data_IF_593783380267
#
_entry.id   IF_593783380267
#
_cell.length_a   1.000
_cell.length_b   1.000
_cell.length_c   1.000
_cell.angle_alpha   90.00
_cell.angle_beta   90.00
_cell.angle_gamma   90.00
#
_symmetry.space_group_name_H-M   'P 1'
#
loop_
_entity.id
_entity.type
_entity.pdbx_description
1 polymer ?
#
# COMPACT_ATOMS: atom_id res chain seq x y z
N UNK A 1 -44.82 24.95 14.49
CA UNK A 1 -45.79 26.34 14.46
C UNK A 1 -45.93 27.09 15.49
N UNK A 2 -45.38 28.05 15.65
CA UNK A 2 -45.26 29.41 17.03
C UNK A 2 -45.61 30.45 16.35
N UNK A 3 -46.89 30.45 15.75
CA UNK A 3 -47.80 31.53 15.64
C UNK A 3 -49.07 31.39 15.80
N UNK A 4 -50.27 31.40 16.07
CA UNK A 4 -51.63 31.45 16.32
C UNK A 4 -52.63 31.84 15.69
N UNK A 5 -54.09 32.01 15.19
CA UNK A 5 -54.97 33.44 14.90
C UNK A 5 -55.19 33.96 16.14
N UNK A 6 -55.15 35.56 16.00
CA UNK A 6 -54.88 36.78 16.87
C UNK A 6 -53.30 37.03 17.40
N UNK A 7 -52.58 36.42 16.82
CA UNK A 7 -51.23 37.02 17.26
C UNK A 7 -50.86 38.10 16.51
N UNK A 8 -49.95 38.76 16.89
CA UNK A 8 -49.37 40.26 16.37
C UNK A 8 -47.85 39.59 15.75
N UNK A 9 -47.56 39.82 14.56
CA UNK A 9 -46.58 38.92 14.31
C UNK A 9 -45.67 40.10 13.92
N UNK A 10 -44.08 40.30 14.48
CA UNK A 10 -43.16 41.34 13.68
C UNK A 10 -42.24 40.69 12.92
N UNK A 11 -41.46 41.82 12.04
CA UNK A 11 -40.36 41.24 11.11
C UNK A 11 -39.42 40.68 11.50
N UNK A 12 -38.61 39.37 11.54
CA UNK A 12 -38.46 38.69 11.70
C UNK A 12 -38.93 37.25 13.15
N UNK A 13 -40.17 37.60 12.73
CA UNK A 13 -40.99 36.08 13.99
C UNK A 13 -41.11 34.72 12.64
N UNK A 14 -40.36 33.62 13.08
CA UNK A 14 -40.78 32.69 11.68
C UNK A 14 -41.64 31.92 12.12
N UNK A 15 -42.99 31.49 11.50
CA UNK A 15 -44.11 31.55 11.20
C UNK A 15 -44.54 30.40 11.31
N UNK A 16 -43.83 29.72 10.35
CA UNK A 16 -43.79 28.25 9.90
C UNK A 16 -42.36 27.39 9.52
N UNK A 17 -42.13 26.43 9.96
CA UNK A 17 -40.61 25.57 9.23
C UNK A 17 -41.32 24.14 8.61
N UNK A 18 -40.99 24.11 7.33
CA UNK A 18 -41.55 23.26 6.55
C UNK A 18 -40.16 22.25 6.07
N UNK A 19 -40.22 21.25 6.53
CA UNK A 19 -38.67 20.70 6.34
C UNK A 19 -39.51 18.97 5.25
N UNK A 20 -38.95 19.00 3.66
CA UNK A 20 -39.21 18.00 3.33
C UNK A 20 -38.38 16.41 3.42
N UNK A 21 -39.10 15.52 3.39
CA UNK A 21 -38.91 14.32 3.93
C UNK A 21 -38.59 13.00 2.98
N UNK A 22 -38.39 13.25 2.01
CA UNK A 22 -37.95 12.87 1.07
C UNK A 22 -36.62 12.02 0.85
N UNK A 23 -35.66 13.18 0.94
CA UNK A 23 -34.49 12.39 1.71
C UNK A 23 -34.25 12.79 3.18
N UNK A 24 -33.42 11.75 3.86
CA UNK A 24 -33.17 12.20 5.16
C UNK A 24 -31.78 12.47 5.42
N UNK A 25 -31.20 12.83 6.12
CA UNK A 25 -29.76 12.82 6.48
C UNK A 25 -29.19 12.44 7.95
N UNK A 26 -28.54 11.59 7.65
CA UNK A 26 -28.13 10.43 9.14
C UNK A 26 -26.52 10.98 9.36
N UNK A 27 -26.69 12.08 10.81
CA UNK A 27 -25.32 12.10 11.09
C UNK A 27 -24.73 11.09 11.53
N UNK A 28 -23.58 10.74 11.76
CA UNK A 28 -22.56 9.60 12.33
C UNK A 28 -21.76 10.00 13.01
N UNK A 29 -21.09 9.41 13.88
CA UNK A 29 -19.82 9.87 14.23
C UNK A 29 -18.53 8.74 14.12
N UNK A 30 -17.40 9.44 13.66
CA UNK A 30 -16.23 8.34 13.18
C UNK A 30 -15.18 9.22 14.04
N UNK A 31 -14.57 7.89 14.58
CA UNK A 31 -13.46 8.22 15.42
C UNK A 31 -11.85 8.97 15.33
N UNK A 32 -11.36 9.59 15.47
CA UNK A 32 -10.16 10.13 14.95
C UNK A 32 -9.29 9.58 14.28
N UNK A 33 -9.14 8.08 14.35
CA UNK A 33 -8.19 7.20 14.02
C UNK A 33 -8.20 6.21 12.57
N UNK A 34 -9.92 6.74 12.66
CA UNK A 34 -10.41 6.33 10.98
C UNK A 34 -11.17 7.24 10.08
N UNK A 35 -10.57 8.64 10.54
CA UNK A 35 -10.48 9.91 10.00
C UNK A 35 -10.58 10.17 8.77
N UNK A 36 -9.30 9.18 8.25
CA UNK A 36 -8.04 9.57 7.47
C UNK A 36 -9.03 8.83 6.02
N UNK A 37 -9.70 7.73 6.39
CA UNK A 37 -10.24 7.07 5.75
C UNK A 37 -11.69 7.24 5.13
N UNK A 38 -12.46 8.34 5.39
CA UNK A 38 -13.89 8.83 4.94
C UNK A 38 -13.68 9.79 4.09
N UNK A 39 -14.21 10.06 3.27
CA UNK A 39 -14.49 10.87 1.71
C UNK A 39 -15.59 11.08 2.04
N UNK A 40 -16.37 11.92 1.11
CA UNK A 40 -17.00 12.38 0.34
C UNK A 40 -17.46 11.38 -0.96
N UNK A 41 -18.44 11.07 -0.69
CA UNK A 41 -19.14 10.32 -1.85
C UNK A 41 -19.13 8.32 -1.87
N UNK A 42 -18.31 8.13 -0.52
CA UNK A 42 -18.27 6.49 -0.21
C UNK A 42 -19.54 6.14 -0.10
N UNK A 43 -19.62 4.92 -0.40
CA UNK A 43 -21.05 4.05 -0.23
C UNK A 43 -20.77 3.89 1.20
N UNK A 44 -22.48 3.84 1.28
CA UNK A 44 -23.23 3.50 2.86
C UNK A 44 -23.74 2.87 2.94
N UNK A 45 -24.23 1.72 3.91
CA UNK A 45 -25.23 1.11 3.97
C UNK A 45 -25.56 1.19 5.63
N UNK A 46 -26.90 0.98 5.74
CA UNK A 46 -27.94 1.65 6.89
C UNK A 46 -28.36 0.59 7.65
N UNK A 47 -28.80 -0.12 8.64
CA UNK A 47 -29.92 -0.62 9.27
C UNK A 47 -30.52 0.28 10.37
N UNK A 48 -32.00 -0.22 10.88
CA UNK A 48 -32.62 0.68 11.58
C UNK A 48 -33.54 -0.74 12.62
N UNK A 49 -33.33 -0.22 13.95
CA UNK A 49 -33.59 -1.20 14.83
C UNK A 49 -34.96 -1.55 15.14
N UNK A 50 -35.83 -0.13 14.58
CA UNK A 50 -37.30 -0.35 14.61
C UNK A 50 -37.89 -0.75 13.41
N UNK A 51 -36.76 -1.04 12.56
CA UNK A 51 -37.53 -1.72 11.29
C UNK A 51 -36.44 -2.91 11.05
N UNK A 52 -36.31 -4.06 11.07
CA UNK A 52 -35.29 -4.60 11.00
C UNK A 52 -35.52 -5.47 9.81
N UNK A 53 -34.49 -5.87 9.16
CA UNK A 53 -34.84 -6.69 7.95
C UNK A 53 -34.56 -5.58 6.83
N UNK A 54 -34.59 -5.02 7.01
CA UNK A 54 -34.02 -3.77 5.57
C UNK A 54 -33.13 -3.14 5.84
N UNK A 55 -31.76 -2.96 4.60
CA UNK A 55 -30.72 -2.08 4.72
C UNK A 55 -30.81 -1.34 3.25
N UNK A 56 -30.50 -0.24 3.78
CA UNK A 56 -30.59 1.29 3.33
C UNK A 56 -29.42 1.71 2.83
N UNK A 57 -29.61 1.82 1.10
CA UNK A 57 -28.14 1.87 0.57
C UNK A 57 -27.99 3.98 0.10
N UNK A 58 -27.04 4.04 0.90
CA UNK A 58 -26.82 5.69 1.18
C UNK A 58 -25.08 6.26 0.06
N UNK A 59 -24.64 7.58 0.98
CA UNK A 59 -23.89 8.12 0.50
C UNK A 59 -22.95 8.72 1.56
N UNK A 60 -22.24 9.22 1.61
CA UNK A 60 -21.35 10.19 2.65
C UNK A 60 -21.68 11.25 1.82
N UNK A 61 -22.13 12.63 2.29
CA UNK A 61 -22.22 13.71 1.39
C UNK A 61 -21.42 14.49 2.08
N UNK A 62 -21.46 14.73 3.15
CA UNK A 62 -20.46 15.74 3.71
C UNK A 62 -19.79 15.30 4.84
N UNK A 63 -17.99 15.58 5.04
CA UNK A 63 -17.67 15.61 6.06
C UNK A 63 -17.13 16.67 6.67
N UNK A 64 -17.60 17.19 8.02
CA UNK A 64 -17.35 18.13 8.82
C UNK A 64 -16.02 18.62 9.01
N UNK A 65 -15.36 19.29 8.74
CA UNK A 65 -13.38 19.88 8.97
C UNK A 65 -13.44 20.16 10.31
N UNK A 66 -14.38 19.85 11.48
CA UNK A 66 -14.17 19.84 12.66
C UNK A 66 -14.46 19.07 13.56
N UNK A 67 -13.21 18.24 14.74
CA UNK A 67 -13.56 17.03 15.28
C UNK A 67 -14.35 17.77 16.67
N UNK A 68 -15.22 17.13 17.44
CA UNK A 68 -16.13 17.06 18.58
C UNK A 68 -15.18 16.94 19.69
N UNK A 69 -15.11 18.02 20.77
CA UNK A 69 -13.68 17.65 21.45
C UNK A 69 -14.35 16.82 22.60
N UNK A 70 -15.24 16.78 22.78
CA UNK A 70 -16.13 16.02 24.04
C UNK A 70 -16.02 14.48 23.70
N UNK A 71 -16.23 14.18 22.43
CA UNK A 71 -16.36 12.56 21.82
C UNK A 71 -15.25 12.04 21.46
N UNK A 72 -14.23 12.83 21.04
CA UNK A 72 -13.29 12.87 20.13
C UNK A 72 -13.53 12.50 18.64
N UNK A 73 -14.70 12.21 18.01
CA UNK A 73 -15.14 12.06 17.04
C UNK A 73 -15.59 13.07 16.00
N UNK A 74 -14.90 12.58 14.68
CA UNK A 74 -15.76 13.95 13.42
C UNK A 74 -17.02 12.94 12.71
N UNK A 75 -17.92 14.48 12.66
CA UNK A 75 -18.77 14.15 12.24
C UNK A 75 -19.23 13.97 11.14
N UNK A 76 -19.49 13.71 10.41
CA UNK A 76 -20.10 12.86 9.17
C UNK A 76 -21.61 13.20 8.53
N UNK A 77 -21.96 13.77 7.41
CA UNK A 77 -23.54 13.55 7.59
C UNK A 77 -23.85 12.59 6.23
N UNK A 78 -24.74 11.98 6.10
CA UNK A 78 -25.06 10.80 5.21
C UNK A 78 -26.39 10.96 4.61
N UNK A 79 -26.40 10.45 3.15
CA UNK A 79 -27.85 10.56 2.62
C UNK A 79 -28.26 9.51 2.15
N UNK A 80 -29.55 9.45 2.45
CA UNK A 80 -30.46 8.28 1.96
C UNK A 80 -31.56 9.39 1.28
N UNK A 81 -32.14 8.54 0.12
CA UNK A 81 -33.53 8.43 -0.14
C UNK A 81 -34.87 7.93 0.71
N UNK A 82 -35.64 8.76 1.09
CA UNK A 82 -36.92 8.10 2.11
C UNK A 82 -38.02 8.40 1.17
N UNK A 83 -38.17 7.68 -0.28
CA UNK A 83 -39.51 7.80 -0.98
C UNK A 83 -41.12 7.00 -0.40
N UNK A 84 -40.67 5.85 0.33
CA UNK A 84 -41.71 5.67 1.14
C UNK A 84 -41.89 5.52 2.44
N UNK A 85 -40.76 7.04 2.96
CA UNK A 85 -41.04 7.79 4.01
C UNK A 85 -41.00 7.20 5.49
N UNK A 86 -40.26 5.68 5.32
CA UNK A 86 -39.74 4.86 6.20
C UNK A 86 -39.22 5.55 7.31
N UNK A 87 -38.27 5.93 6.78
CA UNK A 87 -37.15 7.08 7.60
C UNK A 87 -37.66 7.95 8.48
N UNK A 88 -37.36 7.51 9.75
CA UNK A 88 -38.12 8.78 11.10
C UNK A 88 -36.85 9.65 11.36
N UNK A 89 -37.02 10.98 11.28
CA UNK A 89 -36.12 12.08 12.18
C UNK A 89 -36.01 11.74 13.64
N UNK A 90 -35.01 11.68 13.49
CA UNK A 90 -34.33 11.71 15.70
C UNK A 90 -33.96 10.02 15.68
N UNK A 91 -34.87 9.06 14.98
CA UNK A 91 -34.57 8.04 15.13
C UNK A 91 -32.71 7.21 15.05
N UNK A 92 -31.89 6.43 15.84
CA UNK A 92 -31.21 5.81 16.27
C UNK A 92 -31.19 5.07 14.56
N UNK A 93 -29.99 4.65 14.13
CA UNK A 93 -29.22 3.93 13.03
C UNK A 93 -28.33 3.09 13.06
N UNK A 94 -27.64 1.91 12.46
CA UNK A 94 -26.35 1.60 12.53
C UNK A 94 -26.18 1.74 10.78
N UNK A 95 -24.48 2.25 11.25
CA UNK A 95 -24.26 2.73 9.81
C UNK A 95 -22.83 2.18 9.62
N UNK A 96 -22.68 1.03 8.16
CA UNK A 96 -21.53 0.62 7.75
C UNK A 96 -20.92 1.76 6.18
N UNK A 97 -19.71 2.42 6.84
CA UNK A 97 -19.00 3.32 6.08
C UNK A 97 -18.48 2.74 4.88
N UNK A 98 -18.38 2.17 4.03
CA UNK A 98 -17.57 1.30 3.21
C UNK A 98 -16.31 1.98 2.18
N UNK A 99 -15.13 2.78 3.40
CA UNK A 99 -14.45 2.92 2.73
C UNK A 99 -13.24 2.28 1.77
N UNK A 100 -13.62 1.87 0.41
CA UNK A 100 -12.56 1.60 -0.79
C UNK A 100 -11.07 1.85 -0.13
N UNK A 101 -10.03 0.96 -0.10
CA UNK A 101 -9.28 0.84 0.20
C UNK A 101 -8.38 -0.45 -0.63
N UNK A 102 -8.20 0.10 -1.79
CA UNK A 102 -8.41 -0.74 -3.33
C UNK A 102 -6.70 -0.41 -3.06
N UNK A 103 -5.99 -1.30 -2.44
CA UNK A 103 -4.54 -1.01 -1.85
C UNK A 103 -4.47 -3.00 -1.41
N UNK A 104 -4.05 -3.30 -2.84
CA UNK A 104 -4.30 -4.80 -2.67
C UNK A 104 -3.33 -5.60 -1.47
N UNK A 105 -3.30 -5.88 -0.35
CA UNK A 105 -2.77 -5.73 0.73
C UNK A 105 -2.90 -7.05 1.26
N UNK A 106 -1.61 -7.49 1.48
CA UNK A 106 -1.40 -9.14 2.16
C UNK A 106 -2.26 -9.41 3.44
N UNK A 107 -3.03 -9.82 3.61
CA UNK A 107 -3.92 -10.25 5.19
C UNK A 107 -3.33 -11.52 5.44
N UNK A 108 -3.37 -11.68 6.54
CA UNK A 108 -2.71 -12.67 7.59
C UNK A 108 -3.62 -12.80 8.70
N UNK A 109 -3.80 -14.20 9.59
CA UNK A 109 -4.71 -14.19 10.45
C UNK A 109 -4.00 -13.78 11.45
N UNK A 110 -4.53 -13.34 12.15
CA UNK A 110 -4.14 -12.25 13.39
C UNK A 110 -3.57 -13.92 14.68
N UNK A 111 -3.63 -14.74 14.38
CA UNK A 111 -3.05 -15.87 14.96
C UNK A 111 -1.42 -15.88 14.52
N UNK A 112 -0.98 -15.79 13.32
CA UNK A 112 0.04 -16.24 12.47
C UNK A 112 1.07 -15.23 12.83
N UNK A 113 0.57 -14.08 14.22
CA UNK A 113 1.92 -13.11 13.57
C UNK A 113 2.08 -13.03 15.42
N UNK A 114 3.52 -13.32 15.64
CA UNK A 114 4.07 -13.61 16.79
C UNK A 114 4.73 -11.77 17.38
N UNK A 115 4.04 -11.38 18.16
CA UNK A 115 4.40 -9.72 18.94
C UNK A 115 4.90 -10.00 19.63
N UNK A 116 6.27 -9.59 20.16
CA UNK A 116 7.34 -9.36 21.21
C UNK A 116 7.28 -8.46 21.68
N UNK A 117 6.68 -7.03 21.35
CA UNK A 117 6.80 -5.55 21.61
C UNK A 117 8.13 -5.09 20.93
N UNK A 118 9.22 -5.81 20.57
CA UNK A 118 10.21 -4.99 20.13
C UNK A 118 10.34 -5.27 18.34
N UNK A 119 9.64 -6.26 18.29
CA UNK A 119 9.45 -6.41 16.35
C UNK A 119 8.34 -7.66 16.76
N UNK A 120 7.56 -7.59 15.72
CA UNK A 120 6.41 -8.48 14.53
C UNK A 120 6.76 -9.37 13.84
N UNK A 121 6.55 -10.56 13.73
CA UNK A 121 7.08 -11.58 12.72
C UNK A 121 6.15 -12.57 13.09
N UNK A 122 6.67 -13.72 11.47
CA UNK A 122 5.48 -14.00 11.47
C UNK A 122 6.37 -15.60 11.08
N UNK A 123 6.21 -17.29 11.16
CA UNK A 123 6.74 -17.95 11.09
C UNK A 123 6.27 -19.12 9.53
N UNK A 124 6.93 -18.63 8.46
CA UNK A 124 7.29 -19.42 6.78
C UNK A 124 6.83 -20.60 7.02
N UNK A 125 6.10 -21.52 6.84
CA UNK A 125 5.89 -22.92 5.80
C UNK A 125 7.22 -22.84 5.04
N UNK A 126 8.56 -23.40 4.82
CA UNK A 126 8.85 -23.55 3.38
C UNK A 126 8.47 -24.70 2.53
N UNK A 127 8.17 -25.78 2.76
CA UNK A 127 8.04 -27.15 2.53
C UNK A 127 8.79 -28.19 3.56
N UNK A 128 8.94 -29.58 2.82
CA UNK A 128 9.64 -30.23 3.51
C UNK A 128 9.98 -30.45 5.10
N UNK A 129 8.79 -29.73 5.62
CA UNK A 129 8.76 -29.05 6.99
C UNK A 129 9.90 -28.51 8.07
N UNK A 130 10.64 -27.85 6.66
CA UNK A 130 11.47 -26.67 7.22
C UNK A 130 10.31 -25.65 7.43
N UNK A 131 10.89 -24.44 8.48
CA UNK A 131 9.95 -23.51 8.66
C UNK A 131 11.13 -22.16 9.47
N UNK A 132 11.08 -20.90 8.87
CA UNK A 132 11.45 -19.45 9.25
C UNK A 132 10.85 -18.78 10.12
N UNK A 133 11.34 -17.96 10.76
CA UNK A 133 10.99 -16.89 11.89
C UNK A 133 10.87 -15.38 10.57
N UNK A 134 10.18 -14.81 9.86
CA UNK A 134 10.83 -13.75 9.58
C UNK A 134 10.46 -12.41 10.38
N UNK A 135 10.98 -11.41 9.72
CA UNK A 135 10.22 -9.98 10.43
C UNK A 135 9.29 -9.46 9.46
N UNK A 136 8.21 -8.94 9.83
CA UNK A 136 7.35 -8.19 9.36
C UNK A 136 6.52 -6.68 9.72
N UNK A 137 6.48 -5.70 8.98
CA UNK A 137 5.63 -4.60 9.15
C UNK A 137 4.12 -4.80 9.14
N UNK A 138 3.84 -4.41 10.09
CA UNK A 138 1.85 -4.95 10.32
C UNK A 138 1.23 -3.57 10.23
N UNK A 139 0.43 -3.31 9.52
CA UNK A 139 -0.60 -2.30 9.09
C UNK A 139 -1.60 -2.39 9.89
N UNK A 140 -2.73 -2.03 9.16
CA UNK A 140 -3.78 -2.30 9.64
C UNK A 140 -4.54 -3.44 10.58
N UNK A 141 -5.24 -3.43 12.03
CA UNK A 141 -5.30 -4.66 12.56
C UNK A 141 -7.28 -4.90 12.93
N UNK A 142 -7.50 -6.01 11.94
CA UNK A 142 -8.74 -6.13 12.03
C UNK A 142 -9.72 -7.33 13.11
N UNK A 143 -10.67 -7.22 12.94
CA UNK A 143 -11.12 -8.39 14.36
C UNK A 143 -10.54 -9.73 14.21
N UNK A 144 -10.54 -10.15 12.92
CA UNK A 144 -9.79 -11.73 12.64
C UNK A 144 -8.05 -11.69 11.95
N UNK A 145 -7.80 -10.25 10.89
CA UNK A 145 -6.90 -10.41 10.38
C UNK A 145 -5.72 -9.01 10.37
N UNK A 146 -4.63 -9.60 10.25
CA UNK A 146 -3.39 -7.96 10.03
C UNK A 146 -3.27 -7.87 8.49
N UNK A 147 -2.91 -6.50 8.36
CA UNK A 147 -2.74 -6.01 7.26
C UNK A 147 -1.07 -6.23 7.48
N UNK A 148 -0.23 -6.85 6.21
CA UNK A 148 1.05 -6.66 6.27
C UNK A 148 1.79 -6.11 5.40
N UNK A 149 2.32 -4.91 5.79
CA UNK A 149 2.83 -3.77 4.68
C UNK A 149 4.20 -4.48 4.14
N UNK A 150 4.88 -4.98 4.59
CA UNK A 150 6.85 -5.49 4.35
C UNK A 150 6.90 -7.27 4.69
N UNK A 151 7.33 -7.68 4.33
CA UNK A 151 8.25 -9.08 4.69
C UNK A 151 7.15 -10.34 4.37
N UNK A 152 6.43 -10.47 3.46
CA UNK A 152 5.38 -11.33 2.66
C UNK A 152 5.51 -11.23 1.51
N UNK A 153 5.07 -12.52 0.95
CA UNK A 153 4.60 -12.43 -0.57
C UNK A 153 2.88 -12.74 -0.58
N UNK A 154 2.42 -12.69 -1.36
CA UNK A 154 1.35 -13.18 -1.49
C UNK A 154 0.84 -14.77 -1.67
N UNK A 155 2.09 -15.27 -2.23
CA UNK A 155 2.09 -17.18 -2.17
C UNK A 155 2.89 -17.63 -0.87
N UNK A 156 2.99 -16.94 0.07
CA UNK A 156 3.61 -17.09 1.25
C UNK A 156 2.82 -17.86 2.07
N UNK A 157 3.22 -19.28 2.44
CA UNK A 157 2.60 -20.21 3.38
C UNK A 157 2.97 -19.83 4.93
N UNK A 158 1.84 -19.34 5.65
CA UNK A 158 2.23 -19.19 7.14
C UNK A 158 1.81 -19.88 8.20
N UNK A 159 2.17 -20.00 8.94
CA UNK A 159 1.93 -20.97 10.37
C UNK A 159 1.24 -20.57 11.20
N UNK A 160 -0.24 -21.23 11.34
CA UNK A 160 -1.67 -20.47 11.91
C UNK A 160 -1.59 -21.42 13.45
N UNK A 161 -0.93 -22.36 13.86
CA UNK A 161 -0.87 -22.66 14.82
C UNK A 161 0.59 -23.42 15.46
N UNK A 162 0.57 -23.52 16.75
CA UNK A 162 1.77 -23.84 17.61
C UNK A 162 3.02 -23.37 16.85
N UNK A 163 2.84 -22.02 16.45
CA UNK A 163 3.99 -21.04 16.18
C UNK A 163 4.89 -20.58 17.27
N UNK A 164 4.54 -20.42 18.57
CA UNK A 164 5.81 -20.04 19.40
C UNK A 164 6.36 -21.17 19.92
N UNK A 165 6.07 -22.68 19.64
CA UNK A 165 6.67 -23.48 19.54
C UNK A 165 7.66 -24.03 18.77
N UNK A 166 7.45 -23.48 17.46
CA UNK A 166 8.28 -23.11 16.53
C UNK A 166 9.22 -22.45 16.09
N UNK A 167 8.83 -21.03 16.77
CA UNK A 167 9.47 -19.83 16.92
C UNK A 167 10.59 -19.98 18.13
N UNK A 168 10.08 -21.21 19.29
CA UNK A 168 11.04 -21.33 20.54
C UNK A 168 12.13 -21.93 20.22
N UNK A 169 11.84 -23.19 19.30
CA UNK A 169 12.90 -23.89 18.61
C UNK A 169 13.81 -23.28 17.98
N UNK A 170 13.56 -22.58 16.74
CA UNK A 170 14.20 -21.72 16.12
C UNK A 170 15.14 -20.94 16.94
N UNK A 171 14.72 -20.16 17.77
CA UNK A 171 15.88 -19.18 18.94
C UNK A 171 16.16 -20.05 19.31
N UNK A 172 15.88 -20.82 20.46
CA UNK A 172 16.64 -22.10 21.25
C UNK A 172 17.70 -22.62 20.08
N UNK A 173 17.37 -23.28 19.65
CA UNK A 173 18.15 -23.50 18.42
C UNK A 173 19.65 -22.53 18.00
N UNK A 174 19.45 -21.40 18.18
CA UNK A 174 20.86 -20.49 17.89
C UNK A 174 21.06 -19.86 19.89
N UNK A 175 20.35 -20.33 20.62
CA UNK A 175 21.00 -19.92 22.22
C UNK A 175 21.34 -21.18 22.69
N UNK A 176 21.20 -22.81 22.80
CA UNK A 176 21.79 -24.05 23.11
C UNK A 176 23.17 -24.02 21.96
N UNK A 177 23.10 -23.69 21.04
CA UNK A 177 24.64 -24.07 20.30
C UNK A 177 25.73 -23.06 21.15
N UNK A 178 25.27 -22.34 21.78
CA UNK A 178 26.26 -21.43 22.52
C UNK A 178 27.03 -21.73 23.99
N UNK A 179 26.29 -22.93 24.50
CA UNK A 179 26.46 -24.10 25.44
C UNK A 179 26.70 -25.40 24.96
N UNK A 180 26.81 -26.05 23.90
CA UNK A 180 27.22 -27.26 23.36
C UNK A 180 28.01 -27.10 22.01
N UNK A 181 29.35 -27.38 22.18
CA UNK A 181 29.90 -28.33 21.12
C UNK A 181 29.61 -29.68 20.68
N UNK A 182 29.13 -29.33 19.60
CA UNK A 182 29.15 -30.49 18.65
C UNK A 182 28.02 -29.94 17.32
N UNK A 183 28.67 -29.84 16.13
CA UNK A 183 28.26 -29.57 14.57
C UNK A 183 27.77 -28.33 14.63
N UNK A 184 28.56 -27.66 13.39
CA UNK A 184 28.12 -26.17 12.71
C UNK A 184 27.24 -26.26 11.97
N UNK A 185 25.95 -26.15 11.80
CA UNK A 185 25.00 -26.60 10.89
C UNK A 185 25.80 -26.98 9.65
N UNK A 186 25.22 -27.36 8.55
CA UNK A 186 25.50 -27.41 7.05
C UNK A 186 24.89 -26.55 6.50
N UNK A 187 23.82 -25.79 6.68
CA UNK A 187 23.05 -24.91 5.81
C UNK A 187 22.59 -23.82 6.93
N UNK A 188 22.57 -22.54 6.49
CA UNK A 188 22.08 -21.30 7.77
C UNK A 188 21.71 -20.49 6.35
N UNK A 189 20.48 -20.06 7.03
CA UNK A 189 19.70 -18.74 6.76
C UNK A 189 19.96 -17.53 6.96
N UNK A 190 20.16 -16.74 6.03
CA UNK A 190 20.63 -15.35 6.58
C UNK A 190 20.03 -13.95 5.37
N UNK A 191 20.02 -13.43 5.95
CA UNK A 191 19.48 -12.13 4.86
C UNK A 191 20.63 -10.80 4.54
N UNK A 192 20.24 -10.52 2.78
CA UNK A 192 21.31 -9.66 2.20
C UNK A 192 20.80 -9.31 1.11
N UNK A 193 21.09 -7.73 0.33
CA UNK A 193 21.37 -7.48 -0.99
C UNK A 193 21.60 -8.09 -1.23
N UNK A 194 21.40 -8.51 -3.21
CA UNK A 194 21.47 -8.55 -4.20
C UNK A 194 22.38 -7.84 -4.96
N UNK A 195 23.81 -7.52 -5.20
CA UNK A 195 24.36 -6.65 -5.72
C UNK A 195 24.77 -6.61 -6.94
N UNK A 196 24.68 -7.94 -7.29
CA UNK A 196 24.57 -8.55 -8.83
C UNK A 196 24.89 -9.79 -9.30
N UNK A 197 23.70 -10.09 -10.32
CA UNK A 197 23.52 -11.69 -10.41
C UNK A 197 24.35 -11.82 -12.07
N UNK A 198 24.86 -13.10 -11.90
CA UNK A 198 25.74 -13.50 -13.41
C UNK A 198 25.22 -15.21 -13.18
N UNK A 199 23.46 -14.75 -13.72
CA UNK A 199 23.10 -16.13 -14.56
C UNK A 199 23.78 -17.16 -15.64
N UNK A 200 24.84 -16.62 -16.35
CA UNK A 200 25.47 -17.33 -17.33
C UNK A 200 26.25 -17.91 -16.36
N UNK A 201 26.28 -18.04 -14.88
CA UNK A 201 27.07 -18.85 -13.97
C UNK A 201 27.07 -19.33 -13.03
N UNK A 202 25.48 -19.13 -12.63
CA UNK A 202 24.95 -19.14 -11.62
C UNK A 202 25.47 -18.97 -10.23
N UNK A 203 25.79 -17.44 -9.89
CA UNK A 203 26.74 -16.75 -9.36
C UNK A 203 26.06 -15.77 -9.15
N UNK A 204 25.54 -15.29 -7.47
CA UNK A 204 25.13 -14.05 -7.03
C UNK A 204 25.76 -13.43 -5.92
N UNK A 205 26.28 -12.11 -6.46
CA UNK A 205 27.11 -11.42 -5.42
C UNK A 205 25.96 -10.70 -4.38
N UNK A 206 26.26 -11.21 -2.91
CA UNK A 206 25.13 -10.43 -2.21
C UNK A 206 25.85 -10.12 -0.76
N UNK A 207 25.70 -8.82 -0.46
CA UNK A 207 25.81 -7.63 0.70
C UNK A 207 24.96 -8.62 1.73
N UNK A 208 25.50 -9.22 2.88
CA UNK A 208 24.63 -9.96 3.71
C UNK A 208 24.93 -9.72 5.18
N UNK A 209 23.82 -9.89 6.41
CA UNK A 209 24.47 -9.88 7.41
C UNK A 209 24.91 -11.03 8.05
N UNK A 210 25.31 -10.59 9.04
CA UNK A 210 26.13 -11.90 9.76
C UNK A 210 25.80 -13.13 9.98
N UNK A 211 26.21 -14.38 9.90
CA UNK A 211 25.98 -15.65 10.18
C UNK A 211 26.33 -15.81 11.08
N UNK A 212 26.10 -16.14 12.39
CA UNK A 212 26.34 -16.47 13.39
C UNK A 212 26.87 -17.62 13.76
N UNK A 213 25.56 -18.70 13.46
CA UNK A 213 26.15 -20.07 13.31
C UNK A 213 27.49 -20.63 12.77
N UNK A 214 28.18 -19.65 11.91
CA UNK A 214 29.24 -20.11 10.99
C UNK A 214 30.35 -18.79 11.16
N UNK A 215 30.02 -17.87 12.93
CA UNK A 215 30.79 -17.14 12.80
C UNK A 215 31.15 -16.09 11.98
N UNK A 216 30.26 -15.94 10.89
CA UNK A 216 30.55 -14.84 9.81
C UNK A 216 29.81 -13.47 9.92
N UNK A 217 31.19 -12.74 9.89
CA UNK A 217 30.05 -10.84 10.11
C UNK A 217 29.41 -11.04 9.04
N UNK A 218 28.94 -9.77 9.22
CA UNK A 218 28.02 -9.08 7.27
C UNK A 218 29.48 -8.98 6.86
N UNK A 219 29.05 -9.37 5.36
CA UNK A 219 30.60 -9.22 4.48
C UNK A 219 30.09 -9.20 3.20
N UNK A 220 29.91 -8.65 2.00
CA UNK A 220 30.01 -9.09 0.57
C UNK A 220 30.65 -10.32 0.34
N UNK A 221 30.05 -11.70 -0.62
CA UNK A 221 30.11 -12.87 -0.67
C UNK A 221 29.85 -13.03 -2.34
N UNK A 222 30.26 -13.63 -3.22
CA UNK A 222 29.62 -14.69 -4.17
C UNK A 222 29.27 -16.06 -3.55
N UNK A 223 27.93 -16.27 -4.13
CA UNK A 223 27.51 -17.87 -3.68
C UNK A 223 26.94 -18.21 -5.21
N UNK A 224 27.60 -19.68 -5.24
CA UNK A 224 26.71 -19.88 -6.38
C UNK A 224 25.21 -20.66 -6.03
N UNK A 225 24.27 -21.04 -7.14
CA UNK A 225 23.14 -20.96 -6.85
C UNK A 225 23.03 -22.74 -7.33
N UNK A 226 22.14 -22.68 -6.65
CA UNK A 226 21.61 -24.51 -6.93
C UNK A 226 20.33 -24.76 -7.80
N UNK A 227 20.68 -25.40 -8.36
CA UNK A 227 19.68 -25.62 -9.95
C UNK A 227 18.31 -25.76 -9.39
N UNK A 228 18.15 -26.00 -8.17
CA UNK A 228 16.45 -26.10 -7.42
C UNK A 228 15.84 -24.37 -7.45
N UNK A 229 17.03 -23.42 -7.06
CA UNK A 229 16.57 -21.94 -6.95
C UNK A 229 16.51 -21.66 -8.03
N UNK A 230 15.68 -20.89 -8.29
CA UNK A 230 15.41 -20.39 -9.64
C UNK A 230 16.14 -18.78 -9.34
N UNK A 231 17.55 -18.93 -10.60
CA UNK A 231 18.36 -17.80 -10.69
C UNK A 231 18.00 -16.16 -11.36
N UNK A 232 16.85 -16.68 -12.24
CA UNK A 232 15.94 -15.86 -12.80
C UNK A 232 14.94 -14.82 -12.24
N UNK A 233 14.65 -15.24 -11.04
CA UNK A 233 13.81 -14.58 -9.83
C UNK A 233 14.36 -13.38 -9.37
N UNK A 234 16.12 -13.75 -9.53
CA UNK A 234 16.69 -12.52 -8.83
C UNK A 234 17.59 -11.35 -9.64
N UNK A 235 17.25 -9.97 -9.14
CA UNK A 235 17.86 -9.07 -9.77
C UNK A 235 18.88 -7.96 -8.69
N UNK A 236 19.23 -7.38 -9.50
CA UNK A 236 20.69 -6.31 -8.47
C UNK A 236 19.17 -5.64 -7.99
N UNK A 237 19.71 -5.18 -6.51
CA UNK A 237 18.78 -3.97 -5.61
C UNK A 237 18.03 -4.66 -4.65
N UNK A 238 17.97 -5.74 -4.89
CA UNK A 238 16.67 -6.98 -4.15
C UNK A 238 17.06 -7.57 -2.72
N UNK A 239 16.50 -7.17 -1.07
CA UNK A 239 16.35 -7.60 -0.31
C UNK A 239 16.02 -8.84 -0.22
N UNK A 240 16.58 -10.15 0.37
CA UNK A 240 16.09 -11.48 0.66
C UNK A 240 16.88 -12.20 1.70
N UNK A 241 15.52 -13.02 1.67
CA UNK A 241 16.31 -13.94 2.54
C UNK A 241 17.04 -15.43 1.86
N UNK A 242 17.82 -16.27 2.14
CA UNK A 242 18.27 -17.01 1.78
C UNK A 242 18.78 -17.84 2.34
N UNK A 243 19.12 -19.24 2.28
CA UNK A 243 19.77 -20.45 2.87
C UNK A 243 20.88 -20.74 1.83
N UNK A 244 22.02 -20.37 2.73
CA UNK A 244 23.56 -20.90 2.13
C UNK A 244 23.60 -22.09 2.72
N UNK A 245 24.18 -23.57 1.97
CA UNK A 245 24.71 -25.16 2.46
C UNK A 245 25.85 -24.75 2.07
N UNK A 246 26.68 -25.54 3.12
CA UNK A 246 28.41 -25.92 2.40
C UNK A 246 27.72 -27.48 1.40
N UNK A 247 28.69 -27.31 0.39
CA UNK A 247 28.85 -28.45 -0.82
C UNK A 247 30.19 -29.18 -0.10
N UNK A 248 29.77 -30.17 -0.19
CA UNK A 248 30.92 -31.85 -0.40
C UNK A 248 32.22 -30.69 -0.81
N UNK A 249 32.82 -30.12 -1.88
CA UNK A 249 33.95 -29.34 -2.19
C UNK A 249 34.29 -28.35 -1.40
N UNK A 250 33.37 -28.39 0.01
CA UNK A 250 34.08 -27.62 0.76
C UNK A 250 33.29 -25.74 0.29
N UNK A 251 32.48 -25.79 -0.75
CA UNK A 251 32.28 -24.09 -1.43
C UNK A 251 30.75 -23.87 -0.65
N UNK A 252 30.31 -23.12 -0.63
CA UNK A 252 28.79 -22.54 -0.13
C UNK A 252 28.11 -22.26 -1.60
N UNK A 253 26.69 -22.37 -1.44
CA UNK A 253 25.65 -22.17 -2.57
C UNK A 253 24.57 -22.42 -2.19
N UNK A 254 23.54 -21.46 -2.44
CA UNK A 254 22.31 -20.70 -2.05
C UNK A 254 21.39 -22.19 -2.27
N UNK A 255 20.74 -22.81 -1.41
CA UNK A 255 19.54 -23.60 -1.35
C UNK A 255 18.44 -23.46 -1.32
N UNK A 256 17.76 -21.76 -0.90
CA UNK A 256 16.81 -21.56 -0.64
C UNK A 256 17.01 -20.21 -0.90
N UNK A 257 15.25 -19.64 -1.42
CA UNK A 257 15.49 -18.05 -1.97
C UNK A 257 14.03 -18.04 -1.06
N UNK A 258 14.14 -16.42 -0.38
CA UNK A 258 12.76 -16.17 -0.07
C UNK A 258 12.85 -14.53 -0.07
N UNK A 259 12.71 -13.60 -1.53
CA UNK A 259 12.91 -12.43 -1.87
C UNK A 259 11.49 -11.90 -1.50
N UNK A 260 12.12 -10.72 -0.41
CA UNK A 260 11.72 -10.00 0.23
C UNK A 260 10.53 -9.03 -0.35
N UNK A 261 9.19 -9.03 0.05
CA UNK A 261 8.70 -8.00 -0.92
C UNK A 261 9.10 -6.46 -0.97
N UNK A 262 8.64 -5.51 -1.94
CA UNK A 262 9.39 -4.65 -1.88
C UNK A 262 8.23 -3.52 -1.13
N UNK A 263 8.13 -2.86 -0.44
CA UNK A 263 7.50 -2.04 0.05
C UNK A 263 6.05 -1.11 -1.05
N UNK A 264 5.05 -2.09 -0.80
CA UNK A 264 4.30 -1.22 -2.48
C UNK A 264 4.15 0.20 -2.15
N UNK A 265 5.01 0.84 -2.82
CA UNK A 265 5.33 2.09 -2.84
C UNK A 265 4.54 2.40 -4.18
N UNK A 266 3.54 3.52 -3.32
CA UNK A 266 2.09 4.33 -4.54
C UNK A 266 3.03 4.39 -5.76
N UNK A 267 2.81 4.17 -6.92
CA UNK A 267 3.73 4.72 -7.89
C UNK A 267 2.60 5.28 -9.25
N UNK A 268 2.93 6.17 -9.72
CA UNK A 268 2.11 6.56 -11.11
C UNK A 268 3.08 7.07 -12.38
N UNK A 269 2.29 6.67 -13.37
CA UNK A 269 2.77 7.34 -14.84
C UNK A 269 2.02 8.52 -15.24
N UNK A 270 2.86 9.33 -15.36
CA UNK A 270 2.46 10.43 -16.23
C UNK A 270 3.09 11.32 -17.19
N UNK A 271 2.55 12.18 -18.17
CA UNK A 271 2.68 12.74 -19.21
C UNK A 271 3.31 14.26 -18.25
N UNK A 272 3.99 15.21 -18.64
CA UNK A 272 4.22 16.34 -17.99
C UNK A 272 5.65 17.06 -18.83
N UNK A 273 5.23 18.33 -18.49
CA UNK A 273 7.01 19.36 -19.08
C UNK A 273 8.08 19.30 -18.06
N UNK A 274 9.13 19.35 -18.56
CA UNK A 274 10.13 19.47 -17.65
C UNK A 274 10.77 21.11 -17.91
N UNK A 275 10.10 21.83 -16.39
CA UNK A 275 10.90 23.57 -16.52
C UNK A 275 12.08 23.38 -16.03
N UNK A 276 12.49 22.96 -15.40
CA UNK A 276 13.59 22.72 -14.40
C UNK A 276 14.87 21.43 -14.25
N UNK A 277 16.37 21.19 -14.65
CA UNK A 277 16.75 20.11 -14.31
C UNK A 277 17.76 20.95 -13.67
N UNK A 278 18.31 20.29 -12.64
CA UNK A 278 19.65 20.43 -11.81
C UNK A 278 19.80 19.18 -11.44
N UNK A 279 21.31 18.76 -12.16
CA UNK A 279 22.35 17.56 -12.49
C UNK A 279 22.84 17.25 -10.88
N UNK A 280 23.29 18.32 -10.46
CA UNK A 280 24.24 17.91 -9.01
C UNK A 280 23.30 17.51 -7.88
N UNK A 281 21.66 17.66 -8.17
CA UNK A 281 20.60 17.17 -6.91
C UNK A 281 19.76 16.22 -7.79
N UNK A 282 20.39 15.69 -8.98
CA UNK A 282 19.03 15.31 -9.43
C UNK A 282 17.87 15.29 -9.30
N UNK A 283 17.21 16.50 -9.09
CA UNK A 283 15.89 16.71 -9.35
C UNK A 283 15.25 17.67 -10.27
N UNK A 284 14.41 16.63 -11.14
CA UNK A 284 13.89 17.98 -12.38
C UNK A 284 12.54 18.12 -11.62
N UNK A 285 12.16 19.57 -11.80
CA UNK A 285 10.81 20.57 -11.65
C UNK A 285 9.91 20.15 -13.09
N UNK A 286 9.00 19.38 -13.06
CA UNK A 286 8.05 19.07 -13.61
C UNK A 286 6.90 19.20 -14.01
N UNK A 287 5.84 20.38 -14.53
CA UNK A 287 4.56 20.33 -14.61
C UNK A 287 3.89 18.79 -15.54
N UNK A 288 3.51 18.45 -14.48
CA UNK A 288 2.47 17.08 -14.76
C UNK A 288 1.24 17.20 -15.14
N UNK A 289 0.56 16.21 -15.89
CA UNK A 289 -0.87 16.10 -15.92
C UNK A 289 -1.52 15.77 -14.72
N UNK A 290 -2.94 15.48 -15.20
CA UNK A 290 -3.53 14.66 -13.40
C UNK A 290 -3.32 13.64 -13.38
N UNK A 291 -3.49 12.98 -12.01
CA UNK A 291 -3.45 11.75 -12.16
C UNK A 291 -4.49 11.26 -11.35
N UNK A 292 -5.37 10.30 -11.88
CA UNK A 292 -6.98 10.21 -12.28
C UNK A 292 -7.03 9.19 -11.44
N UNK A 293 -6.18 8.17 -11.05
CA UNK A 293 -5.86 6.98 -10.14
C UNK A 293 -5.78 7.13 -9.16
N UNK A 294 -5.69 8.87 -8.50
CA UNK A 294 -4.94 9.62 -7.15
C UNK A 294 -6.38 10.30 -7.02
N UNK A 295 -7.21 10.78 -7.80
CA UNK A 295 -7.56 12.49 -8.12
C UNK A 295 -7.36 13.53 -7.67
N UNK A 296 -5.46 13.37 -8.12
CA UNK A 296 -4.74 14.44 -8.13
C UNK A 296 -4.96 15.23 -9.32
N UNK A 297 -5.24 16.66 -8.99
CA UNK A 297 -5.18 17.85 -10.37
C UNK A 297 -3.35 17.56 -11.35
N UNK A 298 -3.76 18.42 -11.96
CA UNK A 298 -2.32 18.85 -12.94
C UNK A 298 -1.49 19.77 -11.92
N UNK A 299 -0.20 19.68 -11.80
CA UNK A 299 0.65 20.54 -10.38
C UNK A 299 2.17 20.37 -11.14
N UNK A 300 2.51 21.28 -10.86
CA UNK A 300 3.98 21.21 -10.64
C UNK A 300 5.10 21.34 -9.38
N UNK A 301 5.96 20.28 -9.70
CA UNK A 301 6.91 19.97 -8.38
C UNK A 301 7.86 19.62 -8.68
N UNK A 302 9.05 19.00 -7.61
CA UNK A 302 9.95 18.84 -7.98
C UNK A 302 10.07 16.97 -8.01
N UNK A 303 11.05 16.15 -8.70
CA UNK A 303 11.20 14.59 -8.76
C UNK A 303 12.63 14.58 -8.57
N UNK A 304 12.82 13.85 -7.57
CA UNK A 304 14.14 13.51 -7.79
C UNK A 304 14.28 12.05 -8.52
N UNK A 305 15.36 12.39 -9.58
CA UNK A 305 15.38 10.92 -10.26
C UNK A 305 16.21 9.76 -9.75
N UNK A 306 15.55 8.44 -9.95
CA UNK A 306 16.95 7.43 -10.09
C UNK A 306 18.18 7.48 -10.31
N UNK A 307 18.82 7.04 -9.62
CA UNK A 307 20.61 6.80 -9.97
C UNK A 307 20.86 6.06 -11.18
N UNK A 308 20.06 4.92 -11.50
CA UNK A 308 20.14 4.32 -12.26
C UNK A 308 19.75 4.73 -13.84
N UNK A 309 19.23 6.24 -14.08
CA UNK A 309 18.81 6.96 -15.25
C UNK A 309 19.97 7.99 -15.25
N UNK A 310 20.00 8.22 -17.13
CA UNK A 310 21.03 9.32 -17.24
C UNK A 310 19.82 10.83 -17.59
N UNK A 311 20.34 11.59 -16.55
CA UNK A 311 19.55 12.91 -17.13
C UNK A 311 20.15 13.97 -18.19
N UNK A 312 21.36 13.33 -18.78
CA UNK A 312 21.85 14.19 -19.94
C UNK A 312 21.28 14.32 -20.99
N UNK A 313 20.52 13.19 -21.44
CA UNK A 313 19.41 13.09 -22.68
C UNK A 313 18.46 14.18 -22.81
N UNK A 314 17.80 14.66 -21.02
CA UNK A 314 16.71 15.49 -21.18
C UNK A 314 16.62 16.96 -21.02
N UNK A 315 16.21 17.79 -21.60
CA UNK A 315 16.14 19.45 -21.88
C UNK A 315 15.31 19.83 -21.25
N UNK A 316 15.14 21.14 -20.62
CA UNK A 316 14.05 22.11 -19.83
C UNK A 316 13.65 22.21 -21.30
N UNK A 317 11.45 22.12 -21.46
CA UNK A 317 10.67 22.10 -22.36
C UNK A 317 10.69 20.88 -23.08
N UNK A 318 11.46 19.77 -22.74
CA UNK A 318 10.45 18.21 -23.03
C UNK A 318 9.64 18.06 -22.22
N UNK A 319 8.12 17.33 -23.58
CA UNK A 319 7.73 16.68 -22.72
C UNK A 319 7.79 14.96 -22.85
N UNK A 320 7.91 14.85 -21.51
CA UNK A 320 8.20 13.27 -21.12
C UNK A 320 7.21 12.26 -20.35
N UNK A 321 7.02 11.26 -20.57
CA UNK A 321 6.33 10.23 -20.11
C UNK A 321 7.30 9.65 -19.10
N UNK A 322 6.90 10.14 -17.82
CA UNK A 322 7.81 9.41 -16.25
C UNK A 322 6.79 8.84 -15.77
N UNK A 323 7.02 7.97 -14.87
CA UNK A 323 6.80 6.74 -13.70
C UNK A 323 7.75 7.13 -12.51
N UNK A 324 6.74 7.54 -11.61
CA UNK A 324 7.58 7.80 -10.48
C UNK A 324 6.96 7.00 -8.78
N UNK A 325 7.29 7.15 -8.23
CA UNK A 325 7.22 6.31 -6.96
C UNK A 325 6.93 7.15 -5.89
N UNK A 326 5.93 7.25 -4.96
CA UNK A 326 5.52 8.41 -3.92
C UNK A 326 6.77 7.30 -2.61
N UNK A 327 7.75 7.41 -2.37
CA UNK A 327 8.58 7.51 -0.84
C UNK A 327 8.40 8.29 -0.04
N UNK A 328 9.46 8.87 0.66
CA UNK A 328 9.28 9.89 1.04
C UNK A 328 9.71 11.07 0.69
N UNK A 329 10.18 11.10 -0.89
CA UNK A 329 10.14 11.76 -1.74
C UNK A 329 9.30 11.39 -3.09
N UNK A 330 9.47 11.77 -4.20
CA UNK A 330 8.75 12.25 -5.17
C UNK A 330 9.92 11.30 -6.18
N UNK A 331 9.94 9.64 -6.73
CA UNK A 331 11.14 9.59 -6.90
C UNK A 331 10.98 9.14 -8.68
N UNK A 332 11.30 9.47 -9.80
CA UNK A 332 11.40 8.82 -10.67
C UNK A 332 12.14 7.55 -11.41
N UNK A 333 11.73 7.03 -11.69
CA UNK A 333 11.77 5.37 -11.56
C UNK A 333 12.21 4.67 -13.15
N UNK A 334 11.59 5.61 -14.12
CA UNK A 334 11.14 5.46 -15.38
C UNK A 334 10.98 6.76 -16.59
N UNK A 335 11.39 7.04 -17.48
CA UNK A 335 11.19 8.17 -18.02
C UNK A 335 11.49 8.23 -19.34
N UNK A 336 10.72 8.50 -20.23
CA UNK A 336 11.05 8.64 -21.76
C UNK A 336 10.51 10.14 -22.70
N UNK A 337 10.99 10.98 -23.56
CA UNK A 337 10.43 11.55 -24.26
C UNK A 337 9.10 11.63 -25.17
N UNK A 338 8.23 11.84 -25.29
CA UNK A 338 6.89 11.82 -26.14
C UNK A 338 7.52 11.57 -27.59
N UNK A 339 7.24 10.92 -28.37
CA UNK A 339 7.50 10.94 -29.47
C UNK A 339 6.65 11.91 -30.61
N UNK A 340 6.93 12.55 -31.73
CA UNK A 340 6.09 13.52 -31.67
C UNK A 340 4.82 12.62 -33.31
N UNK A 341 4.62 11.78 -32.69
CA UNK A 341 3.77 11.03 -33.72
C UNK A 341 2.29 10.91 -33.41
N UNK A 342 1.40 11.79 -33.04
CA UNK A 342 0.01 12.21 -32.90
C UNK A 342 -0.28 13.15 -33.59
N UNK A 343 0.32 14.22 -34.44
CA UNK A 343 0.30 15.01 -35.44
C UNK A 343 -0.55 15.01 -36.88
N UNK A 344 -1.77 13.62 -37.02
CA UNK A 344 -1.95 13.03 -37.99
C UNK A 344 -2.98 12.58 -38.68
N UNK A 345 -3.68 13.60 -37.99
CA UNK A 345 -5.67 13.32 -38.55
C UNK A 345 -5.88 15.01 -38.66
N UNK A 346 -5.59 15.54 -40.04
CA UNK A 346 -6.09 17.02 -40.36
C UNK A 346 -7.19 16.16 -40.63
N UNK A 347 -8.73 16.86 -39.91
CA UNK A 347 -9.65 17.01 -40.87
C UNK A 347 -10.20 17.63 -42.76
N UNK A 348 -10.15 16.61 -43.01
CA UNK A 348 -10.50 16.96 -44.35
C UNK A 348 -12.28 17.17 -44.42
N UNK A 349 -12.27 18.46 -44.01
CA UNK A 349 -13.38 19.53 -45.07
C UNK A 349 -13.32 18.92 -46.23
N UNK A 350 -14.15 17.81 -46.99
CA UNK A 350 -14.12 18.13 -48.43
C UNK A 350 -14.57 20.00 -48.85
N UNK A 351 -13.81 20.22 -49.60
CA UNK A 351 -14.53 21.57 -50.57
C UNK A 351 -15.19 20.81 -52.00
N UNK A 352 -16.53 20.98 -51.57
CA UNK A 352 -17.27 20.45 -52.66
C UNK A 352 -17.29 21.44 -53.79
N UNK A 353 -16.78 21.47 -54.64
CA UNK A 353 -16.76 22.73 -55.70
C UNK A 353 -17.04 21.59 -57.29
N UNK A 354 -18.54 21.34 -57.84
CA UNK A 354 -17.84 20.75 -59.55
C UNK A 354 -19.63 20.90 -59.34
N UNK A 355 -20.28 22.56 -60.43
CA UNK A 355 -20.60 22.74 -61.66
C UNK A 355 -21.81 21.72 -61.57
N UNK A 356 -23.22 22.59 -61.36
CA UNK A 356 -23.80 22.73 -62.57
C UNK A 356 -24.97 23.81 -62.54
#
# INVERSE_FOLDING_TARGET
MKVREGFYVKPGNTLLSIGQLDQVWVEAEVFERDAALIKKGLPVSMTLDYLPGEDWAGVVDYVYPTLNSKTRTLRVRLKFDNTDYQLKPNMFAQVSIHANQADSTILVPKEAVIRTGKQDRVVLALGDGQFKSIEVTIGRVDIDSIEILDGLNEDDVVVTSAQFLIDSESSKSSDFKRMTHDEVPNSVWMQGDVNSVMAGHRMVNISHGPAEAWDWPEMVMDFTVAEKVDIDSLKSGQSLHFEVSKTEDGGYEITGIHIMSEPEVSSATVSGLINAIDIDTRILNISRGPIEKWDRPAATMDFIVADNIEMVDFNVGDNVTFTFEVRDDLVITDISLESDEQHGKENKAAVDHSNH
#
